data_IF_226669750824
#
_entry.id   IF_226669750824
#
_cell.length_a   1.000
_cell.length_b   1.000
_cell.length_c   1.000
_cell.angle_alpha   90.00
_cell.angle_beta   90.00
_cell.angle_gamma   90.00
#
_symmetry.space_group_name_H-M   'P 1'
#
loop_
_entity.id
_entity.type
_entity.pdbx_description
1 polymer ?
#
# COMPACT_ATOMS: atom_id res chain seq x y z
N UNK A 1 -8.56 -22.45 -24.98
CA UNK A 1 -9.48 -21.80 -25.21
C UNK A 1 -9.76 -21.05 -24.15
N UNK A 2 -10.54 -19.88 -24.13
CA UNK A 2 -10.89 -19.36 -22.91
C UNK A 2 -12.24 -19.37 -22.48
N UNK A 3 -12.83 -19.44 -20.68
CA UNK A 3 -13.94 -19.79 -20.40
C UNK A 3 -14.73 -21.18 -20.64
N UNK A 4 -13.74 -22.13 -19.94
CA UNK A 4 -14.14 -23.66 -20.20
C UNK A 4 -14.52 -23.88 -18.71
N UNK A 5 -15.46 -24.73 -18.33
CA UNK A 5 -15.65 -24.99 -17.28
C UNK A 5 -15.14 -26.79 -16.76
N UNK A 6 -14.91 -27.34 -17.86
CA UNK A 6 -14.44 -29.15 -17.94
C UNK A 6 -13.06 -28.37 -18.40
N UNK A 7 -12.43 -29.11 -18.18
CA UNK A 7 -10.62 -28.84 -18.74
C UNK A 7 -10.20 -30.44 -18.97
N UNK A 8 -9.24 -30.45 -19.62
CA UNK A 8 -8.71 -31.86 -20.10
C UNK A 8 -7.88 -32.20 -18.71
N UNK A 9 -7.51 -33.87 -18.66
CA UNK A 9 -6.85 -34.05 -17.63
C UNK A 9 -5.34 -33.46 -17.46
N UNK A 10 -4.80 -33.51 -18.58
CA UNK A 10 -3.45 -32.69 -18.75
C UNK A 10 -3.27 -31.48 -18.33
N UNK A 11 -4.16 -30.65 -18.13
CA UNK A 11 -4.01 -29.22 -17.53
C UNK A 11 -4.69 -29.53 -16.02
N UNK A 12 -5.05 -30.28 -15.24
CA UNK A 12 -5.57 -30.47 -13.87
C UNK A 12 -4.24 -30.14 -13.27
N UNK A 13 -2.99 -30.59 -13.56
CA UNK A 13 -1.67 -30.14 -12.71
C UNK A 13 -1.95 -28.02 -12.46
N UNK A 14 -1.88 -27.55 -13.26
CA UNK A 14 -1.30 -25.80 -13.93
C UNK A 14 -2.86 -25.02 -12.94
N UNK A 15 -4.32 -25.89 -13.42
CA UNK A 15 -5.27 -24.78 -12.63
C UNK A 15 -5.38 -25.35 -10.87
N UNK A 16 -4.96 -26.54 -10.26
CA UNK A 16 -5.13 -26.74 -8.92
C UNK A 16 -3.90 -25.81 -8.69
N UNK A 17 -2.79 -25.47 -9.12
CA UNK A 17 -2.15 -24.50 -8.44
C UNK A 17 -2.00 -22.82 -8.57
N UNK A 18 -2.90 -22.60 -9.61
CA UNK A 18 -3.73 -21.17 -9.79
C UNK A 18 -4.53 -21.39 -8.62
N UNK A 19 -5.09 -22.52 -8.40
CA UNK A 19 -6.37 -22.04 -7.05
C UNK A 19 -5.55 -22.00 -5.22
N UNK A 20 -4.88 -23.16 -5.64
CA UNK A 20 -4.09 -22.23 -4.56
C UNK A 20 -3.34 -21.03 -4.28
N UNK A 21 -3.10 -20.57 -5.75
CA UNK A 21 -2.41 -19.13 -5.44
C UNK A 21 -3.55 -18.05 -5.43
N UNK A 22 -4.69 -18.57 -5.59
CA UNK A 22 -6.26 -17.51 -5.23
C UNK A 22 -6.77 -17.66 -4.13
N UNK A 23 -6.25 -18.92 -3.49
CA UNK A 23 -6.80 -18.98 -1.81
C UNK A 23 -5.95 -18.11 -1.28
N UNK A 24 -4.38 -17.82 -1.53
CA UNK A 24 -3.46 -17.11 -0.81
C UNK A 24 -3.72 -16.02 -0.75
N UNK A 25 -4.04 -15.45 -2.17
CA UNK A 25 -4.41 -13.87 -2.38
C UNK A 25 -5.67 -13.81 -1.08
N UNK A 26 -6.74 -14.16 -1.13
CA UNK A 26 -8.01 -14.06 0.05
C UNK A 26 -6.88 -13.92 1.55
N UNK A 27 -6.38 -14.92 1.62
CA UNK A 27 -5.77 -14.74 2.50
C UNK A 27 -4.84 -13.67 3.14
N UNK A 28 -4.27 -12.78 2.14
CA UNK A 28 -3.49 -11.80 2.46
C UNK A 28 -4.14 -10.64 2.24
N UNK A 29 -5.17 -10.55 1.77
CA UNK A 29 -5.89 -9.28 1.90
C UNK A 29 -7.03 -9.36 3.31
N UNK A 30 -7.31 -10.10 3.70
CA UNK A 30 -7.31 -10.30 5.42
C UNK A 30 -6.24 -10.11 6.29
N UNK A 31 -4.75 -10.63 5.89
CA UNK A 31 -4.52 -10.12 6.73
C UNK A 31 -3.74 -8.50 6.61
N UNK A 32 -4.17 -7.79 5.49
CA UNK A 32 -3.59 -6.41 4.78
C UNK A 32 -4.65 -5.75 5.98
N UNK A 33 -6.12 -6.14 5.93
CA UNK A 33 -7.19 -5.16 6.26
C UNK A 33 -7.08 -5.10 8.31
N UNK A 34 -6.70 -6.27 8.52
CA UNK A 34 -6.40 -6.30 9.94
C UNK A 34 -5.06 -5.49 10.32
N UNK A 35 -3.80 -5.57 9.51
CA UNK A 35 -2.86 -4.45 9.74
C UNK A 35 -2.98 -3.07 9.63
N UNK A 36 -4.06 -2.78 8.64
CA UNK A 36 -4.46 -0.96 8.99
C UNK A 36 -5.34 -0.76 10.19
N UNK A 37 -6.24 -2.24 10.80
CA UNK A 37 -6.78 -1.43 12.01
C UNK A 37 -5.98 -1.93 13.38
N UNK A 38 -4.79 -2.41 13.07
CA UNK A 38 -3.93 -2.62 14.49
C UNK A 38 -3.26 -1.21 14.11
N UNK A 39 -2.54 -0.58 13.39
CA UNK A 39 -2.26 0.82 12.56
C UNK A 39 -2.76 1.73 13.69
N UNK A 40 -4.44 2.15 13.21
CA UNK A 40 -5.06 2.50 13.53
C UNK A 40 -5.14 2.82 15.46
N UNK A 41 -5.32 1.35 16.24
CA UNK A 41 -5.28 1.54 17.31
C UNK A 41 -4.23 1.39 17.86
N UNK A 42 -2.99 1.26 17.36
CA UNK A 42 -2.20 1.35 18.82
C UNK A 42 -1.31 2.55 18.56
N UNK A 43 -1.83 3.26 17.81
CA UNK A 43 -1.45 5.02 17.84
C UNK A 43 -0.09 5.12 17.92
N UNK A 44 0.59 4.53 17.23
CA UNK A 44 1.99 5.00 17.53
C UNK A 44 2.81 6.17 17.07
N UNK A 45 3.44 6.89 17.47
CA UNK A 45 3.85 8.31 17.42
C UNK A 45 4.77 7.81 16.02
N UNK A 46 5.50 9.02 14.92
CA UNK A 46 6.65 8.40 14.47
C UNK A 46 7.60 9.22 15.19
N UNK A 47 8.80 8.31 15.21
CA UNK A 47 10.23 8.94 16.24
C UNK A 47 11.08 9.66 15.29
N UNK A 48 11.43 9.39 13.85
CA UNK A 48 12.32 10.01 13.15
C UNK A 48 11.39 10.56 11.46
N UNK A 49 11.97 11.49 11.20
CA UNK A 49 10.88 11.99 9.92
C UNK A 49 12.35 11.51 8.88
N UNK A 50 12.18 10.94 7.52
CA UNK A 50 12.58 10.69 6.37
C UNK A 50 13.07 12.04 5.83
N UNK A 51 14.71 12.50 5.79
CA UNK A 51 14.89 13.67 5.65
C UNK A 51 14.88 13.38 4.24
N UNK A 52 14.05 13.61 3.19
CA UNK A 52 13.66 13.82 1.34
C UNK A 52 13.41 15.63 0.85
N UNK A 53 13.47 15.08 -0.29
CA UNK A 53 13.88 16.87 -0.85
C UNK A 53 11.96 17.11 -0.72
N UNK A 54 11.36 16.52 -0.76
CA UNK A 54 10.14 16.24 -1.00
C UNK A 54 9.59 16.89 0.18
N UNK A 55 8.79 18.03 -0.04
CA UNK A 55 8.48 19.40 0.88
C UNK A 55 7.22 18.57 1.65
N UNK A 56 6.07 17.58 1.07
CA UNK A 56 5.14 17.23 1.68
C UNK A 56 5.53 15.86 3.20
N UNK A 57 7.23 15.28 3.37
CA UNK A 57 8.03 14.97 4.50
C UNK A 57 8.23 15.67 5.42
N UNK A 58 8.91 17.37 5.27
CA UNK A 58 9.09 18.46 6.02
C UNK A 58 7.84 19.06 6.51
N UNK A 59 6.75 18.65 6.30
CA UNK A 59 5.74 19.14 7.27
C UNK A 59 5.15 18.25 8.43
N UNK A 60 4.34 18.58 9.26
CA UNK A 60 3.91 17.97 10.51
C UNK A 60 3.13 16.68 10.08
N UNK A 61 2.93 15.82 11.13
CA UNK A 61 2.11 14.30 11.04
C UNK A 61 1.15 14.47 12.12
N UNK A 62 -0.06 14.99 12.13
CA UNK A 62 -0.73 14.99 11.05
C UNK A 62 -0.38 16.44 10.67
N UNK A 63 -0.42 16.98 9.42
CA UNK A 63 -0.75 18.16 8.85
C UNK A 63 -1.91 18.91 8.95
N UNK A 64 -1.25 20.64 9.94
CA UNK A 64 -2.35 21.61 9.83
C UNK A 64 -2.73 21.71 9.13
N UNK A 65 -4.24 22.85 9.32
CA UNK A 65 -4.92 23.10 8.07
C UNK A 65 -4.60 24.49 7.69
N UNK A 66 -3.65 24.92 7.84
CA UNK A 66 -2.88 25.71 6.73
C UNK A 66 -0.87 25.34 7.25
N UNK A 67 -0.30 25.04 6.02
CA UNK A 67 0.98 24.98 6.07
C UNK A 67 1.55 25.34 5.21
N UNK A 68 1.07 26.05 4.19
CA UNK A 68 2.04 26.70 3.34
C UNK A 68 1.65 28.27 3.74
N UNK A 69 1.85 28.95 5.07
CA UNK A 69 1.97 30.50 5.19
C UNK A 69 2.71 30.76 4.44
N UNK A 70 4.02 30.67 4.06
CA UNK A 70 5.34 31.31 3.21
C UNK A 70 5.39 30.48 1.99
N UNK A 71 5.43 31.31 1.03
CA UNK A 71 6.28 30.74 -0.02
C UNK A 71 7.72 30.08 -0.01
N UNK A 72 7.55 28.79 -0.37
CA UNK A 72 9.34 27.89 -0.63
C UNK A 72 9.71 28.56 -1.92
N UNK A 73 11.23 29.41 -1.00
CA UNK A 73 11.98 29.73 -1.35
C UNK A 73 12.92 28.89 -2.43
N UNK A 74 13.00 29.50 -3.99
CA UNK A 74 14.02 28.98 -4.68
C UNK A 74 15.39 29.12 -4.78
N UNK A 75 15.99 28.51 -4.79
CA UNK A 75 17.76 29.46 -4.48
C UNK A 75 17.51 29.67 -6.31
N UNK A 76 17.41 29.06 -7.30
CA UNK A 76 17.82 28.80 -8.73
C UNK A 76 16.12 29.40 -8.98
N UNK A 77 15.75 29.94 -9.34
CA UNK A 77 14.56 30.71 -10.50
C UNK A 77 15.37 30.08 -11.93
N UNK A 78 14.54 29.23 -12.34
CA UNK A 78 14.97 29.76 -13.98
C UNK A 78 13.22 30.35 -14.21
#
# INVERSE_FOLDING_TARGET
PRRYIIYSDFIIFWNNLSTLGSMTTIMFIFMFIYSIIDLINSKRKIIFMIKSNNNEWKNNSPIMSHTNKEMMFLFNKI
#
